data_IF_368553512193
#
_entry.id   IF_368553512193
#
_cell.length_a   1.000
_cell.length_b   1.000
_cell.length_c   1.000
_cell.angle_alpha   90.00
_cell.angle_beta   90.00
_cell.angle_gamma   90.00
#
_symmetry.space_group_name_H-M   'P 1'
#
loop_
_entity.id
_entity.type
_entity.pdbx_description
1 polymer ?
#
# COMPACT_ATOMS: atom_id res chain seq x y z
N UNK A 1 -16.33 -22.92 -49.28
CA UNK A 1 -17.44 -21.75 -49.38
C UNK A 1 -16.94 -21.29 -48.42
N UNK A 2 -17.05 -19.44 -48.71
CA UNK A 2 -16.45 -18.40 -48.67
C UNK A 2 -16.93 -17.70 -47.02
N UNK A 3 -16.13 -17.48 -46.67
CA UNK A 3 -16.08 -16.19 -45.61
C UNK A 3 -17.56 -15.83 -44.96
N UNK A 4 -16.99 -15.53 -43.74
CA UNK A 4 -17.25 -13.84 -43.09
C UNK A 4 -16.11 -13.37 -42.12
N UNK A 5 -15.56 -12.31 -42.07
CA UNK A 5 -14.91 -11.54 -41.79
C UNK A 5 -16.08 -10.39 -41.03
N UNK A 6 -16.11 -10.40 -39.70
CA UNK A 6 -16.54 -8.51 -39.72
C UNK A 6 -15.43 -8.00 -39.00
N UNK A 7 -14.96 -7.18 -40.22
CA UNK A 7 -14.11 -5.85 -39.87
C UNK A 7 -14.79 -4.45 -39.03
N UNK A 8 -14.96 -4.40 -38.09
CA UNK A 8 -15.53 -3.02 -38.14
C UNK A 8 -14.52 -1.96 -37.04
N UNK A 9 -13.27 -1.56 -37.79
CA UNK A 9 -12.78 -0.05 -38.17
C UNK A 9 -13.40 0.73 -37.99
N UNK A 10 -14.24 1.37 -37.03
CA UNK A 10 -14.26 3.03 -37.00
C UNK A 10 -13.45 3.34 -36.34
N UNK A 11 -12.13 4.61 -37.03
CA UNK A 11 -11.39 5.57 -36.34
C UNK A 11 -12.70 6.20 -35.18
N UNK A 12 -11.78 5.89 -33.91
CA UNK A 12 -12.54 7.18 -33.31
C UNK A 12 -11.56 8.45 -33.38
N UNK A 13 -12.35 9.74 -33.82
CA UNK A 13 -11.69 10.37 -33.87
C UNK A 13 -11.54 11.44 -32.44
N UNK A 14 -9.84 11.31 -32.61
CA UNK A 14 -9.13 12.30 -31.59
C UNK A 14 -9.57 13.73 -32.01
N UNK A 15 -9.96 14.46 -30.98
CA UNK A 15 -10.12 15.99 -30.88
C UNK A 15 -8.94 16.32 -30.86
N UNK A 16 -8.35 17.22 -32.14
CA UNK A 16 -7.41 17.88 -32.30
C UNK A 16 -7.79 19.04 -30.96
N UNK A 17 -6.44 19.27 -30.06
CA UNK A 17 -6.13 19.88 -28.69
C UNK A 17 -4.93 20.93 -29.01
N UNK A 18 -5.02 21.61 -30.36
CA UNK A 18 -3.93 22.73 -31.15
C UNK A 18 -4.38 23.78 -30.27
N UNK A 19 -6.15 24.02 -30.51
CA UNK A 19 -6.63 25.49 -30.31
C UNK A 19 -7.46 25.94 -29.14
N UNK A 20 -6.56 25.92 -28.02
CA UNK A 20 -7.27 27.03 -27.19
C UNK A 20 -5.61 27.38 -25.73
N UNK A 21 -5.14 27.54 -26.29
CA UNK A 21 -3.98 28.12 -25.33
C UNK A 21 -4.20 29.48 -26.05
N UNK A 22 -5.27 30.45 -24.47
CA UNK A 22 -5.19 31.86 -24.59
C UNK A 22 -4.57 32.08 -23.10
N UNK A 23 -3.72 32.85 -22.82
CA UNK A 23 -3.26 32.61 -21.58
C UNK A 23 -4.36 33.40 -20.58
N UNK A 24 -4.67 32.70 -19.30
CA UNK A 24 -5.19 33.63 -18.68
C UNK A 24 -4.38 33.06 -16.96
N UNK A 25 -3.48 33.77 -16.99
CA UNK A 25 -2.78 33.89 -15.83
C UNK A 25 -3.46 33.53 -14.21
N UNK A 26 -3.14 32.47 -13.57
CA UNK A 26 -4.06 31.97 -12.58
C UNK A 26 -3.04 32.71 -11.75
N UNK A 27 -3.57 33.89 -11.03
CA UNK A 27 -2.70 34.73 -9.63
C UNK A 27 -2.34 33.69 -8.67
N UNK A 28 -1.29 34.03 -8.18
CA UNK A 28 -0.53 33.34 -6.66
C UNK A 28 -0.96 33.83 -5.94
N UNK A 29 -2.12 33.76 -5.23
CA UNK A 29 -2.40 34.09 -3.72
C UNK A 29 -1.79 33.54 -2.90
N UNK A 30 -1.09 33.77 -2.56
CA UNK A 30 0.29 33.75 -1.59
C UNK A 30 -0.47 33.77 -0.12
N UNK A 31 -1.65 33.15 0.78
CA UNK A 31 -2.21 33.84 1.67
C UNK A 31 -0.97 33.74 2.83
N UNK A 32 -0.50 34.78 3.51
CA UNK A 32 0.09 34.64 4.52
C UNK A 32 -0.39 34.41 5.92
N UNK A 33 -0.08 32.92 6.28
CA UNK A 33 -0.75 32.75 7.33
C UNK A 33 0.18 33.25 8.53
N UNK A 34 -0.50 34.42 8.93
CA UNK A 34 0.19 35.16 10.08
C UNK A 34 -0.06 34.40 11.23
N UNK A 35 0.30 33.85 12.21
CA UNK A 35 0.20 32.94 13.36
C UNK A 35 0.29 33.94 14.05
N UNK A 36 -0.55 34.67 14.90
CA UNK A 36 0.14 35.31 16.11
C UNK A 36 -0.15 34.54 17.60
N UNK A 37 0.53 33.74 18.33
CA UNK A 37 0.96 33.35 19.60
C UNK A 37 1.36 32.10 19.73
N UNK A 38 1.94 31.90 20.49
CA UNK A 38 2.61 30.40 20.57
C UNK A 38 1.72 29.28 21.60
N UNK A 39 0.41 30.39 22.21
CA UNK A 39 -0.34 29.92 22.62
C UNK A 39 -2.04 28.96 22.24
N UNK A 40 -2.00 29.26 21.08
CA UNK A 40 -3.11 28.85 20.28
C UNK A 40 -2.30 27.50 19.58
N UNK A 41 -1.30 27.34 19.70
CA UNK A 41 -0.16 26.07 18.67
C UNK A 41 -1.40 24.67 19.59
N UNK A 42 -1.96 24.96 21.14
CA UNK A 42 -1.75 23.70 21.73
C UNK A 42 -3.26 23.42 21.88
N UNK A 43 -4.23 24.11 20.93
CA UNK A 43 -5.49 23.68 21.04
C UNK A 43 -6.50 23.71 19.91
N UNK A 44 -5.91 23.09 18.54
CA UNK A 44 -6.63 23.16 17.46
C UNK A 44 -5.73 21.78 16.43
N UNK A 45 -5.66 20.82 17.04
CA UNK A 45 -5.49 19.36 16.51
C UNK A 45 -6.62 18.81 17.05
N UNK A 46 -7.86 18.28 16.41
CA UNK A 46 -8.66 17.67 16.97
C UNK A 46 -8.23 16.12 16.16
N UNK A 47 -8.22 15.26 17.12
CA UNK A 47 -7.96 13.56 16.63
C UNK A 47 -8.18 13.21 15.25
N UNK A 48 -7.03 12.81 14.87
CA UNK A 48 -6.89 11.53 13.33
C UNK A 48 -7.68 12.58 11.91
N UNK A 49 -6.39 12.47 11.42
CA UNK A 49 -6.42 12.52 9.57
C UNK A 49 -7.30 11.64 8.93
N UNK A 50 -8.05 12.20 7.67
CA UNK A 50 -8.52 10.66 7.49
C UNK A 50 -7.55 10.00 6.38
N UNK A 51 -7.35 8.68 6.14
CA UNK A 51 -6.21 8.44 5.54
C UNK A 51 -6.96 7.11 4.49
N UNK A 52 -6.41 6.68 3.59
CA UNK A 52 -6.56 6.24 2.75
C UNK A 52 -5.14 4.91 2.78
N UNK A 53 -5.39 3.46 2.87
CA UNK A 53 -4.33 2.81 2.77
C UNK A 53 -4.76 1.93 1.56
N UNK A 54 -3.75 1.80 0.31
CA UNK A 54 -3.59 1.20 -0.33
C UNK A 54 -2.99 0.06 0.28
N UNK A 55 -3.38 -1.20 0.65
CA UNK A 55 -2.92 -2.47 1.17
C UNK A 55 -2.29 -3.90 0.01
N UNK A 56 -1.03 -3.28 -0.14
CA UNK A 56 -0.37 -4.81 -0.95
C UNK A 56 -0.34 -5.84 -0.08
N UNK A 57 -0.90 -6.90 -0.81
CA UNK A 57 -1.06 -8.54 -0.18
C UNK A 57 0.41 -8.70 0.63
N UNK A 58 0.52 -9.36 1.57
CA UNK A 58 1.51 -9.84 2.20
C UNK A 58 2.88 -8.92 2.16
N UNK A 59 2.76 -7.92 2.54
CA UNK A 59 3.64 -6.97 2.60
C UNK A 59 3.43 -6.27 4.59
N UNK A 60 2.84 -6.89 5.50
CA UNK A 60 2.59 -6.39 6.72
C UNK A 60 1.25 -5.41 7.19
N UNK A 61 0.35 -5.84 5.47
CA UNK A 61 -0.34 -4.42 5.89
C UNK A 61 -1.96 -4.54 7.04
N UNK A 62 -2.09 -6.21 6.71
CA UNK A 62 -2.95 -6.91 7.94
C UNK A 62 -2.78 -5.81 9.59
N UNK A 63 -1.60 -5.98 9.61
CA UNK A 63 -0.91 -5.09 11.30
C UNK A 63 -1.18 -3.50 11.41
N UNK A 64 -1.13 -3.19 10.18
CA UNK A 64 -1.57 -1.72 10.35
C UNK A 64 -2.79 -1.95 10.19
N UNK A 65 -3.65 -2.31 9.27
CA UNK A 65 -4.80 -2.40 9.35
C UNK A 65 -5.45 -2.31 11.28
N UNK A 66 -5.16 -3.55 11.82
CA UNK A 66 -5.35 -3.68 12.78
C UNK A 66 -5.11 -3.05 13.72
N UNK A 67 -3.63 -2.06 13.43
CA UNK A 67 -3.56 -0.88 14.52
C UNK A 67 -4.52 1.06 14.20
N UNK A 68 -4.49 0.91 13.02
CA UNK A 68 -5.71 1.52 12.35
C UNK A 68 -7.04 1.74 13.10
N UNK A 69 -7.16 0.01 13.02
CA UNK A 69 -8.24 -0.05 13.77
C UNK A 69 -8.46 0.05 15.18
N UNK A 70 -7.90 0.00 15.75
CA UNK A 70 -7.45 0.17 17.09
C UNK A 70 -7.71 1.73 17.72
N UNK A 71 -7.42 2.85 16.31
CA UNK A 71 -7.42 4.15 16.65
C UNK A 71 -8.87 4.60 15.79
N UNK A 72 -9.43 4.14 14.85
CA UNK A 72 -10.36 4.88 14.58
C UNK A 72 -11.46 4.28 14.91
N UNK A 73 -11.64 3.02 14.86
CA UNK A 73 -12.52 1.76 15.39
C UNK A 73 -13.16 1.17 13.99
N UNK A 74 -13.59 -0.15 14.65
CA UNK A 74 -13.86 -0.78 13.17
C UNK A 74 -15.20 -0.34 12.39
N UNK A 75 -16.06 0.47 13.07
CA UNK A 75 -17.27 1.18 12.51
C UNK A 75 -17.07 2.40 11.44
N UNK A 76 -15.58 2.98 11.95
CA UNK A 76 -15.40 4.15 11.19
C UNK A 76 -14.27 4.12 9.91
N UNK A 77 -14.21 2.30 9.64
CA UNK A 77 -13.40 1.95 8.71
C UNK A 77 -14.14 1.20 7.48
N UNK A 78 -14.22 1.11 6.50
CA UNK A 78 -14.11 0.83 5.40
C UNK A 78 -13.28 0.08 4.07
N UNK A 79 -13.28 -1.39 3.90
CA UNK A 79 -12.79 -1.96 2.79
C UNK A 79 -13.49 -1.38 1.31
N UNK A 80 -12.11 -0.80 0.50
CA UNK A 80 -12.70 -0.74 -0.87
C UNK A 80 -11.58 -1.93 -1.68
N UNK A 81 -12.70 -2.87 -1.91
CA UNK A 81 -12.13 -4.05 -2.88
C UNK A 81 -12.06 -3.45 -4.71
N UNK A 82 -11.42 -2.62 -5.23
CA UNK A 82 -11.54 -2.10 -5.99
C UNK A 82 -12.02 -0.97 -6.80
N UNK A 83 -11.55 -0.35 -8.06
CA UNK A 83 -11.98 0.74 -8.36
C UNK A 83 -13.53 1.08 -8.57
N UNK A 84 -13.93 -0.30 -9.14
CA UNK A 84 -15.56 0.22 -8.94
C UNK A 84 -16.57 -0.47 -7.53
N UNK A 85 -15.52 -0.53 -6.86
CA UNK A 85 -16.00 -1.09 -5.43
C UNK A 85 -17.79 0.23 -5.35
N UNK A 86 -18.59 -0.42 -4.91
CA UNK A 86 -20.27 0.40 -4.97
C UNK A 86 -20.21 1.41 -2.90
N UNK A 87 -19.40 0.29 -2.34
CA UNK A 87 -19.12 0.99 -0.94
C UNK A 87 -18.58 2.47 -0.92
N UNK A 88 -17.36 2.45 -1.71
CA UNK A 88 -16.72 3.66 -1.98
C UNK A 88 -17.39 5.13 -1.95
N UNK A 89 -18.87 5.48 -2.69
CA UNK A 89 -19.24 6.07 -2.98
C UNK A 89 -19.74 6.70 -1.63
N UNK A 90 -20.64 5.32 -0.77
CA UNK A 90 -21.49 5.10 0.78
C UNK A 90 -20.01 5.94 1.53
N UNK A 91 -18.98 5.18 1.84
CA UNK A 91 -18.23 5.80 2.28
C UNK A 91 -17.36 7.40 2.44
N UNK A 92 -17.28 7.30 1.04
CA UNK A 92 -17.48 9.67 1.15
C UNK A 92 -18.48 10.04 1.64
N UNK A 93 -19.72 10.02 1.15
CA UNK A 93 -21.05 10.34 1.68
C UNK A 93 -21.11 10.65 2.88
N UNK A 94 -20.66 9.25 3.22
CA UNK A 94 -20.53 9.38 5.08
C UNK A 94 -19.39 9.66 5.91
N UNK A 95 -18.25 10.33 4.91
CA UNK A 95 -16.89 10.94 5.27
C UNK A 95 -16.01 9.91 6.08
N UNK A 96 -16.34 8.71 5.92
CA UNK A 96 -15.36 7.56 6.41
C UNK A 96 -14.05 7.71 6.80
N UNK A 97 -13.79 8.26 8.07
CA UNK A 97 -11.97 8.37 8.56
C UNK A 97 -11.15 7.09 7.92
N UNK A 98 -11.26 5.75 7.61
CA UNK A 98 -10.30 5.12 7.58
C UNK A 98 -10.77 4.19 6.46
N UNK A 99 -10.40 4.41 5.08
CA UNK A 99 -10.27 3.78 3.83
C UNK A 99 -9.29 2.86 4.07
N UNK A 100 -9.28 1.48 3.38
CA UNK A 100 -8.30 0.59 3.14
C UNK A 100 -8.46 -0.35 2.28
N UNK A 101 -7.82 -1.02 1.51
CA UNK A 101 -8.18 -2.32 0.29
C UNK A 101 -7.28 -2.27 -1.01
N UNK A 102 -7.93 -3.08 -1.43
CA UNK A 102 -7.26 -3.69 -3.05
C UNK A 102 -7.64 -2.93 -4.14
N UNK A 103 -7.13 -2.05 -4.23
CA UNK A 103 -7.67 -0.82 -5.61
C UNK A 103 -6.36 0.23 -6.23
N UNK A 104 -6.62 0.32 -7.33
CA UNK A 104 -5.38 0.82 -7.89
C UNK A 104 -5.15 2.08 -6.96
N UNK A 105 -4.01 2.58 -8.29
CA UNK A 105 -3.00 4.12 -7.10
C UNK A 105 -4.28 4.99 -7.51
N UNK A 106 -4.79 4.99 -9.16
CA UNK A 106 -5.72 6.27 -9.84
C UNK A 106 -6.79 7.02 -8.79
N UNK A 107 -7.39 5.43 -8.10
CA UNK A 107 -8.34 5.61 -6.77
C UNK A 107 -7.76 6.79 -6.03
N UNK A 108 -6.70 6.73 -5.33
CA UNK A 108 -6.08 7.76 -4.54
C UNK A 108 -5.62 8.98 -4.89
N UNK A 109 -5.39 9.10 -6.19
CA UNK A 109 -5.66 10.67 -6.60
C UNK A 109 -7.08 10.66 -6.70
N UNK A 110 -8.03 9.91 -7.24
CA UNK A 110 -9.32 10.50 -7.17
C UNK A 110 -9.81 11.26 -5.66
N UNK A 111 -9.05 10.87 -4.74
CA UNK A 111 -9.67 10.88 -3.57
C UNK A 111 -8.86 12.18 -2.83
N UNK A 112 -7.68 12.76 -3.57
CA UNK A 112 -7.21 13.87 -2.80
C UNK A 112 -8.00 15.14 -2.63
N UNK A 113 -9.08 15.40 -3.79
CA UNK A 113 -10.13 16.33 -2.97
C UNK A 113 -10.80 15.90 -1.60
N UNK A 114 -10.57 14.66 -1.22
CA UNK A 114 -11.20 14.30 0.04
C UNK A 114 -10.79 14.72 1.19
N UNK A 115 -9.02 15.07 0.81
CA UNK A 115 -8.25 15.37 2.17
C UNK A 115 -8.03 13.79 2.56
N UNK A 116 -7.92 12.89 1.96
CA UNK A 116 -7.43 11.60 2.60
C UNK A 116 -5.44 11.79 2.44
N UNK A 117 -4.96 11.43 3.42
CA UNK A 117 -3.63 11.05 3.76
C UNK A 117 -3.41 9.72 2.97
N UNK A 118 -2.87 9.58 2.20
CA UNK A 118 -2.54 8.57 1.40
C UNK A 118 -1.10 7.87 1.86
N UNK A 119 -1.54 6.50 2.16
CA UNK A 119 -0.22 5.57 2.98
C UNK A 119 -0.54 4.33 2.12
N UNK A 120 0.73 3.73 1.55
CA UNK A 120 0.89 2.61 1.45
C UNK A 120 2.61 1.68 1.85
N UNK A 121 2.32 0.20 2.19
CA UNK A 121 3.86 -0.45 2.63
C UNK A 121 3.91 -1.52 1.68
N UNK A 122 5.43 -1.87 1.44
CA UNK A 122 5.95 -2.37 0.57
C UNK A 122 6.80 -3.07 1.56
N UNK A 123 7.76 -4.49 0.71
CA UNK A 123 8.25 -5.78 1.37
C UNK A 123 9.20 -6.25 0.41
N UNK A 124 10.19 -6.31 0.76
CA UNK A 124 11.17 -7.45 -0.16
C UNK A 124 10.37 -8.67 -0.81
N UNK A 125 10.87 -8.12 -1.85
CA UNK A 125 9.83 -9.53 -2.74
C UNK A 125 10.33 -10.68 -2.64
N UNK A 126 11.56 -11.25 -2.30
CA UNK A 126 11.58 -12.73 -2.36
C UNK A 126 11.01 -12.74 -1.05
N UNK A 127 10.60 -12.29 0.09
CA UNK A 127 10.38 -12.20 1.47
C UNK A 127 8.80 -12.10 1.33
N UNK A 128 8.27 -11.37 0.50
CA UNK A 128 6.81 -11.29 -0.18
C UNK A 128 6.29 -12.22 -0.59
N UNK A 129 6.88 -13.50 -1.81
CA UNK A 129 6.58 -13.77 -2.81
C UNK A 129 6.17 -15.23 -1.51
N UNK A 130 7.30 -15.99 -0.77
CA UNK A 130 7.54 -17.01 0.18
C UNK A 130 6.37 -16.24 0.95
N UNK A 131 6.23 -15.26 1.92
CA UNK A 131 5.08 -15.24 2.52
C UNK A 131 3.54 -15.49 1.86
N UNK A 132 3.23 -15.05 0.28
CA UNK A 132 2.03 -15.46 -0.38
C UNK A 132 1.66 -16.64 -0.31
N UNK A 133 2.80 -17.89 -0.36
CA UNK A 133 3.01 -19.11 -1.11
C UNK A 133 2.71 -19.61 0.16
N UNK A 134 3.44 -19.50 1.21
CA UNK A 134 3.10 -20.01 2.79
C UNK A 134 1.50 -19.73 3.21
N UNK A 135 1.00 -18.44 2.73
CA UNK A 135 -0.33 -17.93 3.02
C UNK A 135 -1.29 -18.83 2.33
N UNK A 136 -1.09 -19.11 1.17
CA UNK A 136 -2.10 -19.84 0.25
C UNK A 136 -2.08 -21.27 1.03
N UNK A 137 -0.69 -21.93 1.31
CA UNK A 137 -0.81 -23.69 1.86
C UNK A 137 -1.75 -23.33 3.34
N UNK A 138 -1.93 -22.72 3.82
CA UNK A 138 -2.40 -22.67 4.77
C UNK A 138 -3.94 -21.63 5.48
N UNK A 139 -4.49 -21.34 3.97
CA UNK A 139 -5.91 -20.60 4.32
C UNK A 139 -7.01 -21.70 3.89
N UNK A 140 -7.84 -21.14 4.94
CA UNK A 140 -9.14 -22.02 4.61
C UNK A 140 -10.60 -21.25 3.42
N UNK A 141 -9.75 -20.12 3.00
CA UNK A 141 -10.50 -19.35 2.39
C UNK A 141 -10.69 -20.35 0.87
N UNK A 142 -11.66 -20.71 0.83
CA UNK A 142 -12.02 -21.58 -0.81
C UNK A 142 -11.69 -20.97 -2.09
N UNK A 143 -11.53 -19.59 -2.29
CA UNK A 143 -11.06 -19.13 -3.19
C UNK A 143 -9.08 -18.92 -3.31
N UNK A 144 -8.51 -19.33 -2.35
CA UNK A 144 -7.39 -19.57 -2.07
C UNK A 144 -6.97 -21.03 -2.09
N UNK A 145 -7.67 -21.73 -1.92
CA UNK A 145 -7.59 -23.13 -1.79
C UNK A 145 -7.53 -23.81 -3.35
N UNK A 146 -8.61 -23.34 -4.25
CA UNK A 146 -8.69 -23.36 -5.49
C UNK A 146 -7.40 -22.70 -5.87
N UNK A 147 -6.95 -21.73 -6.14
CA UNK A 147 -5.76 -21.00 -6.29
C UNK A 147 -4.49 -21.81 -5.77
N UNK A 148 -4.52 -22.06 -4.59
CA UNK A 148 -3.23 -22.78 -3.77
C UNK A 148 -3.42 -24.56 -5.06
N UNK A 149 -4.12 -25.29 -4.84
CA UNK A 149 -4.98 -26.26 -5.65
C UNK A 149 -4.42 -26.77 -7.21
N UNK A 150 -4.30 -25.01 -8.00
CA UNK A 150 -3.93 -24.98 -9.69
C UNK A 150 -2.67 -25.25 -9.57
N UNK A 151 -1.88 -25.32 -8.76
CA UNK A 151 -0.28 -25.20 -8.72
C UNK A 151 0.22 -26.57 -8.06
N UNK A 152 1.24 -27.32 -9.23
CA UNK A 152 1.35 -29.01 -8.89
C UNK A 152 2.43 -28.55 -7.98
N UNK A 153 3.89 -27.48 -7.26
CA UNK A 153 4.66 -27.35 -6.53
C UNK A 153 5.11 -26.01 -6.79
N UNK A 154 5.87 -25.52 -5.89
CA UNK A 154 6.85 -24.33 -5.33
C UNK A 154 6.83 -23.60 -7.04
N UNK A 155 8.01 -24.70 -7.77
CA UNK A 155 8.16 -23.94 -9.27
C UNK A 155 7.11 -23.54 -10.06
N UNK A 156 5.72 -24.11 -10.03
CA UNK A 156 4.72 -23.64 -10.81
C UNK A 156 4.25 -22.73 -10.03
N UNK A 157 3.86 -22.51 -9.03
CA UNK A 157 3.89 -21.26 -8.50
C UNK A 157 4.70 -19.95 -9.06
N UNK A 158 5.89 -20.13 -8.77
CA UNK A 158 6.49 -19.11 -9.34
C UNK A 158 6.64 -19.00 -10.74
N UNK A 159 5.82 -19.33 -11.53
CA UNK A 159 4.96 -18.53 -12.96
C UNK A 159 3.94 -17.84 -13.05
N UNK A 160 3.60 -17.76 -11.65
CA UNK A 160 2.39 -17.14 -11.80
C UNK A 160 2.55 -15.93 -11.36
N UNK A 161 1.25 -14.87 -11.55
CA UNK A 161 1.38 -13.40 -12.05
C UNK A 161 1.53 -12.80 -10.61
N UNK A 162 1.04 -13.82 -10.04
CA UNK A 162 1.71 -13.13 -8.11
C UNK A 162 2.76 -13.25 -7.53
N UNK A 163 3.76 -14.18 -8.07
CA UNK A 163 5.00 -14.25 -7.64
C UNK A 163 6.03 -13.07 -8.34
N UNK A 164 5.86 -12.50 -9.45
CA UNK A 164 6.28 -11.70 -10.41
C UNK A 164 6.11 -10.25 -10.44
N UNK A 165 6.89 -9.76 -10.52
CA UNK A 165 6.87 -7.95 -9.79
C UNK A 165 5.36 -7.50 -9.82
N UNK A 166 4.58 -8.42 -8.63
CA UNK A 166 3.28 -7.98 -8.47
C UNK A 166 3.22 -6.94 -8.34
N UNK A 167 4.35 -6.27 -7.00
CA UNK A 167 3.99 -5.09 -6.13
C UNK A 167 4.15 -3.41 -7.36
N UNK A 168 4.87 -3.84 -8.56
CA UNK A 168 5.39 -2.68 -9.71
C UNK A 168 4.26 -2.55 -10.28
N UNK A 169 3.58 -3.90 -10.53
CA UNK A 169 2.09 -4.46 -11.47
C UNK A 169 1.30 -3.72 -10.98
N UNK A 170 0.89 -3.71 -9.50
CA UNK A 170 -0.01 -3.14 -8.18
C UNK A 170 -0.06 -1.03 -8.08
N UNK A 171 1.30 -0.64 -7.91
CA UNK A 171 1.42 0.44 -8.13
C UNK A 171 1.60 1.01 -9.07
N UNK A 172 1.93 0.93 -10.26
CA UNK A 172 1.79 1.00 -11.52
C UNK A 172 0.13 1.25 -12.16
N UNK A 173 -0.22 0.71 -11.45
CA UNK A 173 -1.92 0.75 -12.13
C UNK A 173 -2.59 -0.52 -12.94
N UNK A 174 -1.41 -1.48 -13.78
CA UNK A 174 -2.20 -2.29 -14.14
C UNK A 174 -1.41 -3.96 -13.56
N UNK A 175 -2.34 -4.46 -12.46
CA UNK A 175 -2.15 -5.26 -11.66
C UNK A 175 -2.52 -6.82 -12.86
N UNK A 176 -1.56 -7.51 -12.53
CA UNK A 176 -1.56 -8.54 -13.58
C UNK A 176 -1.38 -8.68 -15.04
N UNK A 177 -0.89 -7.49 -15.18
CA UNK A 177 -0.20 -7.16 -16.88
C UNK A 177 1.32 -8.15 -16.63
N UNK A 178 1.21 -8.23 -18.26
CA UNK A 178 3.01 -8.58 -18.79
C UNK A 178 3.50 -7.48 -19.18
N UNK A 179 2.55 -6.03 -18.61
CA UNK A 179 3.08 -4.90 -18.90
C UNK A 179 4.83 -4.72 -19.21
N UNK A 180 5.53 -3.75 -20.25
CA UNK A 180 7.02 -3.57 -20.25
C UNK A 180 6.99 -3.10 -18.49
N UNK A 181 8.00 -4.21 -18.16
CA UNK A 181 8.89 -3.74 -16.32
C UNK A 181 9.13 -2.68 -16.93
N UNK A 182 10.04 -1.84 -17.29
CA UNK A 182 10.05 -0.61 -17.67
C UNK A 182 9.32 0.51 -17.91
N UNK A 183 7.94 0.62 -18.04
CA UNK A 183 6.82 1.72 -17.83
C UNK A 183 5.88 0.83 -16.71
N UNK A 184 6.02 -0.08 -15.86
CA UNK A 184 5.44 -0.24 -14.81
C UNK A 184 6.11 0.45 -13.83
N UNK A 185 8.01 0.10 -14.29
CA UNK A 185 8.80 0.57 -12.81
C UNK A 185 8.30 2.02 -12.98
N UNK A 186 8.47 2.90 -14.03
CA UNK A 186 8.20 4.13 -14.28
C UNK A 186 7.03 4.83 -13.38
N UNK A 187 5.96 4.25 -13.82
CA UNK A 187 3.98 4.41 -13.07
C UNK A 187 4.58 4.52 -11.68
N UNK A 188 5.06 3.06 -11.22
CA UNK A 188 5.12 2.70 -9.95
C UNK A 188 5.91 3.40 -8.79
N UNK A 189 7.08 3.62 -9.73
CA UNK A 189 7.97 4.77 -8.89
C UNK A 189 7.58 6.29 -8.73
N UNK A 190 7.17 7.17 -10.06
CA UNK A 190 6.04 8.00 -9.81
C UNK A 190 5.06 8.25 -8.93
N UNK A 191 4.47 6.88 -8.76
CA UNK A 191 3.35 6.87 -7.81
C UNK A 191 3.55 6.97 -6.16
N UNK A 192 4.66 5.85 -5.97
CA UNK A 192 5.39 5.94 -4.65
C UNK A 192 5.78 7.45 -3.92
N UNK A 193 6.20 8.25 -5.24
CA UNK A 193 6.67 9.54 -4.66
C UNK A 193 5.92 10.68 -4.28
N UNK A 194 4.30 9.87 -4.91
CA UNK A 194 3.09 11.04 -4.81
C UNK A 194 2.30 10.39 -3.83
N UNK A 195 2.59 9.44 -2.68
CA UNK A 195 2.21 9.37 -1.57
C UNK A 195 2.39 10.11 -0.63
N UNK A 196 1.57 10.36 0.68
CA UNK A 196 2.03 11.31 1.63
C UNK A 196 2.79 10.66 2.72
N UNK A 197 2.55 8.95 2.77
CA UNK A 197 3.29 7.88 3.26
C UNK A 197 3.84 6.88 2.67
N UNK A 198 4.91 6.20 2.84
CA UNK A 198 5.34 5.05 2.21
C UNK A 198 6.21 3.96 3.31
N UNK A 199 5.92 3.17 3.66
CA UNK A 199 6.64 2.22 4.63
C UNK A 199 7.44 0.97 4.05
N UNK A 200 7.98 0.18 4.79
CA UNK A 200 8.57 -0.69 4.26
C UNK A 200 8.22 -2.24 5.13
N UNK A 201 8.27 -3.66 5.22
CA UNK A 201 8.10 -4.54 6.13
C UNK A 201 9.14 -4.37 7.20
N UNK A 202 10.36 -4.50 6.76
CA UNK A 202 11.50 -4.60 7.24
C UNK A 202 12.00 -3.67 9.00
N UNK A 203 11.33 -2.67 8.54
CA UNK A 203 11.55 -1.69 10.15
C UNK A 203 9.55 -1.56 9.51
N UNK A 204 9.17 -2.70 10.19
CA UNK A 204 7.37 -2.58 10.49
C UNK A 204 7.28 -1.87 11.43
N UNK A 205 7.42 -2.37 12.67
CA UNK A 205 7.77 -1.48 13.83
C UNK A 205 7.49 0.01 14.25
N UNK A 206 8.88 0.42 13.45
CA UNK A 206 8.98 1.88 13.12
C UNK A 206 8.36 2.80 12.23
N UNK A 207 8.26 2.24 11.34
CA UNK A 207 7.17 2.56 10.62
C UNK A 207 5.68 2.90 10.83
N UNK A 208 5.05 2.04 11.91
CA UNK A 208 3.90 1.91 12.41
C UNK A 208 4.32 3.14 13.49
N UNK A 209 4.85 3.42 13.89
CA UNK A 209 5.30 4.63 14.77
C UNK A 209 5.15 5.53 14.07
N UNK A 210 5.83 5.90 13.25
CA UNK A 210 5.73 7.02 11.86
C UNK A 210 4.85 7.23 11.57
N UNK A 211 4.13 6.51 10.93
CA UNK A 211 2.41 7.18 10.12
C UNK A 211 1.80 7.52 11.67
N UNK A 212 1.73 6.05 12.83
CA UNK A 212 0.88 6.76 14.04
C UNK A 212 1.07 8.29 14.24
N UNK A 213 1.93 8.86 14.27
CA UNK A 213 2.97 10.29 14.43
C UNK A 213 2.18 11.50 13.73
N UNK A 214 2.30 10.47 12.17
CA UNK A 214 1.81 11.70 10.88
C UNK A 214 0.33 11.38 11.00
N UNK A 215 -0.48 10.80 11.43
CA UNK A 215 -1.62 10.64 11.91
C UNK A 215 -2.16 11.77 12.91
N UNK A 216 -1.45 12.25 13.68
CA UNK A 216 -1.72 12.74 15.07
C UNK A 216 -2.03 12.04 15.79
N UNK A 217 -2.02 10.76 16.00
CA UNK A 217 -2.09 10.30 17.32
C UNK A 217 -1.16 10.02 18.32
N UNK A 218 -1.68 10.51 19.59
CA UNK A 218 -1.04 10.94 20.88
C UNK A 218 -0.48 9.70 21.67
N UNK A 219 -1.03 8.85 21.63
CA UNK A 219 -0.47 7.68 22.39
C UNK A 219 -1.56 6.33 21.78
N UNK A 220 -0.40 5.10 20.83
CA UNK A 220 -0.59 3.89 20.95
C UNK A 220 0.17 3.21 19.62
N UNK A 221 1.51 3.03 20.09
CA UNK A 221 2.35 1.80 19.44
C UNK A 221 2.09 0.60 20.47
N UNK A 222 1.90 -0.51 19.34
CA UNK A 222 2.20 -2.17 20.35
C UNK A 222 3.29 -2.45 19.23
N UNK A 223 4.27 -2.81 19.87
CA UNK A 223 5.60 -3.64 18.93
C UNK A 223 4.31 -4.77 18.12
N UNK A 224 4.57 -4.93 17.11
CA UNK A 224 4.26 -6.26 16.22
C UNK A 224 5.66 -7.15 16.67
N UNK A 225 5.43 -8.29 17.21
CA UNK A 225 6.45 -9.27 16.98
C UNK A 225 6.26 -10.28 16.07
N UNK A 226 7.10 -10.27 15.00
CA UNK A 226 7.29 -11.05 13.82
C UNK A 226 6.96 -12.69 14.35
N UNK A 227 6.12 -13.08 14.07
CA UNK A 227 5.80 -14.28 14.13
C UNK A 227 5.21 -15.04 12.55
N UNK A 228 6.56 -14.92 12.25
CA UNK A 228 6.14 -16.15 10.91
C UNK A 228 5.28 -17.35 11.28
N UNK A 229 4.27 -17.67 10.42
CA UNK A 229 3.94 -19.04 10.10
C UNK A 229 4.43 -19.72 9.65
N UNK A 230 4.64 -20.82 9.57
CA UNK A 230 5.32 -21.84 9.20
C UNK A 230 6.86 -21.67 8.98
N UNK A 231 7.67 -21.24 9.79
CA UNK A 231 8.96 -21.00 9.93
C UNK A 231 9.84 -21.80 9.20
N UNK A 232 9.88 -23.35 9.53
CA UNK A 232 10.38 -24.15 8.53
C UNK A 232 10.06 -24.08 7.03
N UNK A 233 8.75 -24.29 6.70
CA UNK A 233 8.67 -24.24 5.44
C UNK A 233 9.67 -22.67 4.58
N UNK A 234 9.28 -21.66 5.22
CA UNK A 234 9.96 -20.42 5.07
C UNK A 234 11.14 -20.83 5.01
N UNK A 235 12.28 -21.02 5.78
CA UNK A 235 13.45 -21.56 5.74
C UNK A 235 13.92 -22.51 4.50
N UNK A 236 13.23 -23.05 4.62
CA UNK A 236 13.34 -24.35 3.51
C UNK A 236 13.36 -23.72 1.97
N UNK A 237 12.30 -22.66 1.73
CA UNK A 237 11.59 -21.75 0.21
C UNK A 237 12.84 -21.11 0.19
N UNK A 238 13.19 -20.18 1.59
CA UNK A 238 14.13 -19.01 0.75
C UNK A 238 15.20 -20.21 0.65
N UNK A 239 15.93 -21.33 1.84
CA UNK A 239 17.25 -21.28 1.60
C UNK A 239 17.23 -22.04 -0.07
N UNK A 240 16.47 -22.75 -0.96
CA UNK A 240 16.11 -23.18 -1.81
C UNK A 240 16.21 -22.09 -3.21
N UNK A 241 15.29 -21.03 -2.97
CA UNK A 241 14.69 -20.77 -4.32
C UNK A 241 14.85 -18.88 -3.73
N UNK A 242 15.55 -18.38 -3.46
CA UNK A 242 15.61 -16.84 -2.85
C UNK A 242 16.40 -16.09 -4.49
N UNK A 243 17.45 -16.62 -5.01
CA UNK A 243 18.03 -16.16 -5.57
C UNK A 243 17.12 -16.08 -7.10
N UNK A 244 16.50 -17.41 -7.43
CA UNK A 244 15.55 -17.54 -8.46
C UNK A 244 14.47 -16.33 -8.37
N UNK A 245 13.63 -16.03 -7.13
CA UNK A 245 12.82 -15.09 -7.03
C UNK A 245 13.18 -13.59 -6.60
N UNK A 246 14.35 -13.14 -6.60
CA UNK A 246 14.89 -12.24 -7.20
C UNK A 246 15.41 -11.77 -8.18
N UNK A 247 15.18 -13.04 -9.00
CA UNK A 247 16.14 -12.64 -10.89
C UNK A 247 14.25 -12.60 -11.63
N UNK A 248 13.32 -13.17 -10.96
CA UNK A 248 11.90 -13.00 -11.27
C UNK A 248 11.67 -11.77 -10.63
N UNK A 249 12.17 -11.35 -10.28
CA UNK A 249 11.64 -9.93 -8.79
C UNK A 249 12.66 -8.72 -9.62
N UNK A 250 12.92 -8.50 -10.26
CA UNK A 250 14.32 -7.73 -10.55
C UNK A 250 13.57 -5.99 -10.45
N UNK A 251 12.25 -6.19 -11.15
CA UNK A 251 11.78 -4.62 -11.16
C UNK A 251 10.94 -4.45 -9.47
N UNK A 252 10.27 -5.55 -9.40
CA UNK A 252 10.40 -5.41 -7.93
C UNK A 252 11.13 -4.79 -6.64
N UNK A 253 12.68 -5.70 -6.88
CA UNK A 253 13.78 -4.92 -6.01
C UNK A 253 14.43 -3.66 -6.12
N UNK A 254 14.25 -3.20 -7.28
CA UNK A 254 14.13 -1.55 -7.71
C UNK A 254 13.69 -0.84 -6.93
N UNK A 255 12.47 -1.91 -7.66
CA UNK A 255 11.01 -0.34 -6.85
C UNK A 255 11.25 -0.35 -5.22
N UNK A 256 11.31 -1.48 -4.23
CA UNK A 256 11.69 -1.83 -3.13
C UNK A 256 12.83 -1.02 -2.62
N UNK A 257 13.92 -1.00 -3.37
CA UNK A 257 15.39 -0.02 -2.94
C UNK A 257 15.07 1.61 -2.96
N UNK A 258 14.07 1.46 -3.87
CA UNK A 258 13.85 3.49 -4.14
C UNK A 258 12.50 3.57 -2.91
N UNK A 259 11.37 2.72 -2.41
CA UNK A 259 10.59 2.94 -1.65
C UNK A 259 11.68 2.86 0.13
N UNK A 260 12.81 2.12 0.12
CA UNK A 260 13.27 2.30 1.51
C UNK A 260 13.97 3.65 1.75
N UNK A 261 14.35 3.89 0.13
CA UNK A 261 14.97 5.90 0.19
C UNK A 261 14.09 6.75 0.63
N UNK A 262 13.18 5.96 -0.06
CA UNK A 262 11.47 7.09 0.47
C UNK A 262 11.01 7.54 2.26
N UNK A 263 11.28 6.02 2.15
CA UNK A 263 10.75 5.80 3.67
C UNK A 263 12.31 6.91 4.35
N UNK A 264 13.33 6.16 4.41
CA UNK A 264 14.78 6.81 5.27
C UNK A 264 14.47 8.05 5.30
N UNK A 265 14.53 8.18 4.08
CA UNK A 265 14.26 10.58 3.81
C UNK A 265 13.11 11.04 4.47
N UNK A 266 11.93 10.58 4.61
CA UNK A 266 11.01 11.25 4.85
C UNK A 266 10.32 10.54 5.98
N UNK A 267 10.94 9.93 7.17
CA UNK A 267 10.78 9.45 8.17
C UNK A 267 11.22 10.29 9.21
N UNK A 268 10.00 10.51 9.99
CA UNK A 268 10.49 11.71 11.16
C UNK A 268 10.15 11.23 12.96
N UNK A 269 10.82 10.24 13.56
CA UNK A 269 10.55 9.88 14.70
C UNK A 269 11.86 10.14 15.65
N UNK A 270 10.54 11.18 16.32
CA UNK A 270 11.67 11.85 17.55
C UNK A 270 12.18 10.78 18.50
N UNK A 271 13.64 11.23 18.81
CA UNK A 271 14.58 9.80 19.75
C UNK A 271 14.17 9.68 20.76
N UNK A 272 13.00 10.14 21.40
CA UNK A 272 12.29 9.65 23.04
C UNK A 272 11.33 9.39 22.70
N UNK A 273 10.67 9.33 21.38
CA UNK A 273 9.68 8.23 20.83
C UNK A 273 10.26 6.70 20.50
N UNK A 274 11.12 6.92 19.34
CA UNK A 274 11.98 5.70 19.12
C UNK A 274 12.34 5.13 20.51
N UNK A 275 13.35 5.29 21.56
CA UNK A 275 14.04 4.59 22.99
C UNK A 275 12.95 4.47 23.31
N UNK A 276 11.21 4.58 23.42
CA UNK A 276 9.92 4.03 24.20
C UNK A 276 10.00 2.82 23.47
N UNK A 277 9.34 3.35 22.38
CA UNK A 277 9.13 2.24 21.29
C UNK A 277 10.56 0.44 21.46
N UNK A 278 11.43 0.95 21.52
CA UNK A 278 12.27 0.16 21.76
C UNK A 278 12.60 -0.71 23.12
N UNK A 279 12.23 -0.33 24.24
CA UNK A 279 11.91 -0.47 25.61
C UNK A 279 10.82 -1.40 25.56
N UNK A 280 9.89 -0.86 24.60
CA UNK A 280 8.51 -1.77 24.84
C UNK A 280 8.33 -3.20 23.29
N UNK A 281 9.67 -3.15 22.95
CA UNK A 281 9.42 -4.61 22.23
C UNK A 281 10.09 -5.57 22.78
N UNK A 282 11.29 -5.17 23.81
CA UNK A 282 12.27 -5.87 24.85
C UNK A 282 10.65 -6.44 25.72
N UNK A 283 10.60 -5.54 26.59
CA UNK A 283 9.52 -5.18 27.78
C UNK A 283 7.92 -5.28 28.10
N UNK A 284 7.40 -5.46 26.68
CA UNK A 284 6.16 -4.50 26.81
C UNK A 284 5.27 -5.89 25.67
N UNK A 285 4.04 -6.08 26.07
CA UNK A 285 3.38 -6.87 25.75
C UNK A 285 2.97 -6.72 23.91
N UNK A 286 2.96 -7.79 23.61
CA UNK A 286 2.75 -8.00 22.27
C UNK A 286 1.49 -7.17 21.58
N UNK A 287 1.10 -6.67 20.54
CA UNK A 287 -0.40 -5.89 20.06
C UNK A 287 -1.52 -7.00 20.46
N UNK A 288 -2.27 -6.74 21.03
CA UNK A 288 -3.56 -7.80 21.23
C UNK A 288 -4.08 -8.12 19.94
N UNK A 289 -4.47 -9.49 19.32
CA UNK A 289 -5.55 -9.39 18.53
C UNK A 289 -6.92 -8.62 18.53
N UNK A 290 -7.21 -8.28 17.95
CA UNK A 290 -8.25 -7.68 17.25
C UNK A 290 -9.72 -9.07 17.57
N UNK A 291 -10.72 -9.28 18.27
CA UNK A 291 -11.43 -10.28 17.85
C UNK A 291 -12.40 -9.29 16.96
N UNK A 292 -12.22 -9.84 15.58
CA UNK A 292 -13.41 -9.36 14.63
C UNK A 292 -14.34 -10.83 14.42
#
# INVERSE_FOLDING_TARGET
>A
MASKLWSFTTPIKIPDLSSTFASKEVPLRCIPIIIKGAEAIGALMSDQRKIIFLHLPKTGGTTLVNMLHQKYGLQQSQIISGDKDSQLREALDKSIPFLHGHFSYQLIELLREHNYFSATLLRDPVERVISRYVHLQHSDEPRLKEERDSYSNFEDYLQSNYAQNWQCQMLGGRPHSKADSKIAYQGALQNLHSFDWVGVAENLNEGLLDLSLKLGFKNVYYPYLNRRKSEKLWQTIYKEHAEEIADLNKVDQQLYEAAQKIYLKNKNIPASALLKMKFKEIFGPSQPKLKV
#
